data_IF_769166532482
#
_entry.id   IF_769166532482
#
_cell.length_a   1.000
_cell.length_b   1.000
_cell.length_c   1.000
_cell.angle_alpha   90.00
_cell.angle_beta   90.00
_cell.angle_gamma   90.00
#
_symmetry.space_group_name_H-M   'P 1'
#
loop_
_entity.id
_entity.type
_entity.pdbx_description
1 polymer ?
#
# COMPACT_ATOMS: atom_id res chain seq x y z
N UNK A 1 41.60 8.68 35.80
CA UNK A 1 42.37 8.00 34.87
C UNK A 1 43.41 7.68 35.76
N UNK A 2 44.30 6.50 35.27
CA UNK A 2 45.33 6.15 35.55
C UNK A 2 46.22 6.48 34.58
N UNK A 3 47.56 7.18 35.34
CA UNK A 3 48.35 7.77 33.93
C UNK A 3 48.80 6.61 32.93
N UNK A 4 49.13 7.56 31.30
CA UNK A 4 49.70 6.05 30.77
C UNK A 4 48.51 5.06 29.93
N UNK A 5 47.40 5.58 30.32
CA UNK A 5 46.25 4.61 29.86
C UNK A 5 45.17 5.56 28.72
N UNK A 6 44.63 5.18 27.76
CA UNK A 6 44.19 5.73 26.64
C UNK A 6 42.68 4.80 26.45
N UNK A 7 41.61 5.60 25.77
CA UNK A 7 40.26 4.91 25.66
C UNK A 7 40.57 5.34 23.72
N UNK A 8 39.49 4.61 23.28
CA UNK A 8 39.62 4.11 21.66
C UNK A 8 37.80 4.61 21.53
N UNK A 9 37.06 5.50 21.44
CA UNK A 9 35.55 5.46 20.98
C UNK A 9 35.38 4.83 19.08
N UNK A 10 34.93 4.32 18.78
CA UNK A 10 34.63 4.16 17.42
C UNK A 10 33.43 4.06 16.76
N UNK A 11 32.74 5.33 15.80
CA UNK A 11 31.61 5.29 15.03
C UNK A 11 31.72 4.04 13.88
N UNK A 12 30.70 3.11 13.66
CA UNK A 12 30.35 3.05 12.65
C UNK A 12 29.06 3.16 11.86
N UNK A 13 28.78 3.30 10.54
CA UNK A 13 27.91 3.79 10.12
C UNK A 13 27.13 2.37 9.18
N UNK A 14 25.52 2.83 9.25
CA UNK A 14 24.95 1.56 8.23
C UNK A 14 25.17 0.58 8.06
N UNK A 15 26.44 -0.43 7.73
CA UNK A 15 26.11 -1.62 7.10
C UNK A 15 26.60 -2.46 8.41
N UNK A 16 27.00 -2.32 9.76
CA UNK A 16 27.38 -3.30 10.43
C UNK A 16 28.57 -3.44 10.19
N UNK A 17 29.52 -4.38 10.96
CA UNK A 17 30.51 -4.93 11.10
C UNK A 17 31.09 -5.78 10.51
N UNK A 18 30.82 -5.67 9.13
CA UNK A 18 31.51 -6.35 8.02
C UNK A 18 32.97 -7.32 8.11
N UNK A 19 32.87 -8.54 7.53
CA UNK A 19 34.57 -9.00 7.24
C UNK A 19 35.55 -7.99 7.28
N UNK A 20 35.12 -7.59 5.83
CA UNK A 20 35.76 -6.37 4.97
C UNK A 20 36.34 -5.09 6.14
N UNK A 21 35.36 -4.55 6.82
CA UNK A 21 35.06 -3.57 8.05
C UNK A 21 35.90 -4.06 8.98
N UNK A 22 35.98 -5.11 9.27
CA UNK A 22 36.59 -5.61 10.75
C UNK A 22 37.99 -5.68 10.64
N UNK A 23 38.41 -5.97 9.06
CA UNK A 23 39.57 -5.77 8.76
C UNK A 23 40.41 -4.11 8.99
N UNK A 24 39.64 -3.23 8.38
CA UNK A 24 39.61 -1.62 8.14
C UNK A 24 39.83 -1.40 9.83
N UNK A 25 38.89 -1.64 10.44
CA UNK A 25 38.71 -1.48 11.98
C UNK A 25 40.06 -1.91 13.01
N UNK A 26 40.25 -2.94 12.81
CA UNK A 26 41.71 -3.16 13.12
C UNK A 26 42.94 -2.32 12.85
N UNK A 27 43.09 -2.47 11.47
CA UNK A 27 43.85 -1.25 11.18
C UNK A 27 43.72 0.37 11.73
N UNK A 28 42.57 0.85 11.87
CA UNK A 28 42.37 2.23 12.33
C UNK A 28 42.41 1.72 14.07
N UNK A 29 42.40 1.18 14.62
CA UNK A 29 43.28 0.75 16.33
C UNK A 29 44.12 0.59 16.11
N UNK A 30 45.21 0.24 15.28
CA UNK A 30 45.91 -0.08 15.47
C UNK A 30 47.44 1.44 14.92
N UNK A 31 46.49 2.34 14.19
CA UNK A 31 47.01 3.33 13.87
C UNK A 31 46.60 4.47 15.03
N UNK A 32 45.51 4.39 15.54
CA UNK A 32 45.00 5.16 16.50
C UNK A 32 46.12 4.94 18.08
N UNK A 33 46.09 3.29 17.93
CA UNK A 33 47.20 3.38 19.32
C UNK A 33 48.28 3.87 20.21
N UNK A 34 48.12 4.63 20.75
CA UNK A 34 49.92 5.46 21.25
C UNK A 34 50.84 4.02 21.68
N UNK A 35 51.97 4.29 21.30
CA UNK A 35 52.85 3.33 21.63
C UNK A 35 53.28 3.12 22.65
N UNK A 36 53.05 4.21 23.44
CA UNK A 36 53.34 4.06 25.23
C UNK A 36 52.31 3.35 25.90
N UNK A 37 51.33 3.45 25.61
CA UNK A 37 50.10 3.67 26.17
C UNK A 37 49.16 2.56 26.65
N UNK A 38 48.74 1.75 27.65
CA UNK A 38 48.07 0.98 27.44
C UNK A 38 46.17 1.09 27.70
N UNK A 39 45.80 0.57 26.74
CA UNK A 39 44.11 0.69 26.34
C UNK A 39 43.19 0.16 27.51
N UNK A 40 42.86 0.68 28.00
CA UNK A 40 41.56 0.89 29.17
C UNK A 40 40.17 0.97 28.47
N UNK A 41 40.03 0.59 27.24
CA UNK A 41 38.20 0.92 27.04
C UNK A 41 38.13 0.79 25.42
N UNK A 42 37.48 0.56 25.03
CA UNK A 42 37.00 0.63 23.64
C UNK A 42 35.37 0.65 23.59
N UNK A 43 35.00 1.73 22.83
CA UNK A 43 33.32 2.01 22.78
C UNK A 43 33.45 1.96 21.22
N UNK A 44 32.03 1.13 21.15
CA UNK A 44 31.73 0.84 19.60
C UNK A 44 30.58 1.45 19.61
N UNK A 45 29.92 2.46 18.81
CA UNK A 45 28.96 2.80 18.85
C UNK A 45 28.01 2.80 17.44
N UNK A 46 27.46 2.20 16.89
CA UNK A 46 26.64 1.90 15.48
C UNK A 46 25.57 2.75 15.64
N UNK A 47 25.40 3.60 14.60
CA UNK A 47 23.72 4.45 14.13
C UNK A 47 23.92 3.75 12.78
N UNK A 48 22.22 3.67 12.89
CA UNK A 48 21.71 3.04 11.30
C UNK A 48 20.39 4.14 10.91
N UNK A 49 20.45 4.64 10.28
CA UNK A 49 19.31 5.65 9.51
C UNK A 49 18.32 4.98 8.26
N UNK A 50 17.18 4.78 8.85
CA UNK A 50 16.17 4.45 7.89
C UNK A 50 15.39 5.43 7.96
N UNK A 51 14.34 4.94 6.78
CA UNK A 51 13.33 5.87 6.64
C UNK A 51 12.07 5.32 6.58
N UNK A 52 11.39 5.87 7.90
CA UNK A 52 9.69 5.19 8.22
C UNK A 52 8.70 6.19 7.48
N UNK A 53 8.39 5.56 6.66
CA UNK A 53 7.02 5.62 5.65
C UNK A 53 6.04 5.43 6.44
N UNK A 54 4.92 6.23 6.83
CA UNK A 54 3.48 6.76 7.54
C UNK A 54 2.65 7.02 6.76
N UNK A 55 1.95 5.91 6.60
CA UNK A 55 0.33 6.57 5.55
C UNK A 55 -0.76 6.53 6.29
N UNK A 56 -1.66 7.83 6.03
CA UNK A 56 -3.02 8.20 6.51
C UNK A 56 -4.03 8.28 5.84
N UNK A 57 -5.10 7.59 6.29
CA UNK A 57 -5.94 7.10 5.30
C UNK A 57 -7.66 7.98 5.70
N UNK A 58 -7.95 8.79 5.57
CA UNK A 58 -9.76 9.23 5.90
C UNK A 58 -10.80 8.39 5.23
N UNK A 59 -11.70 7.87 6.15
CA UNK A 59 -13.06 6.97 6.13
C UNK A 59 -13.67 8.51 5.28
N UNK A 60 -14.02 8.66 4.64
CA UNK A 60 -15.18 9.46 3.93
C UNK A 60 -16.65 8.82 4.54
N UNK A 61 -17.29 8.87 5.20
CA UNK A 61 -18.62 8.65 4.92
C UNK A 61 -19.77 9.42 4.36
N UNK A 62 -19.89 9.30 3.70
CA UNK A 62 -21.14 10.07 3.31
C UNK A 62 -22.44 9.72 2.89
N UNK A 63 -23.27 10.35 2.89
CA UNK A 63 -24.85 9.74 3.33
C UNK A 63 -25.36 9.93 2.38
N UNK A 64 -25.68 8.87 1.33
CA UNK A 64 -26.45 8.49 0.10
C UNK A 64 -27.91 8.48 0.32
N UNK A 65 -28.84 9.75 0.57
CA UNK A 65 -30.42 8.75 0.42
C UNK A 65 -30.73 8.59 -1.00
N UNK A 66 -31.26 7.25 -1.58
CA UNK A 66 -32.20 7.11 -2.69
C UNK A 66 -33.22 7.16 -2.62
N UNK A 67 -34.23 7.76 -3.53
CA UNK A 67 -35.76 7.40 -3.77
C UNK A 67 -36.32 6.70 -4.51
N UNK A 68 -37.17 5.87 -4.41
CA UNK A 68 -38.19 5.03 -5.19
C UNK A 68 -38.43 6.14 -6.30
N UNK A 69 -38.25 5.60 -7.76
CA UNK A 69 -39.07 5.70 -8.78
C UNK A 69 -39.99 6.01 -9.25
N UNK A 70 -40.57 7.34 -9.24
CA UNK A 70 -42.07 7.22 -9.75
C UNK A 70 -42.60 7.71 -11.03
N UNK A 71 -42.71 6.50 -11.79
CA UNK A 71 -42.83 7.17 -12.90
C UNK A 71 -43.87 7.97 -13.71
N UNK A 72 -44.29 8.70 -14.38
CA UNK A 72 -45.00 9.39 -14.86
C UNK A 72 -46.39 8.09 -15.27
N UNK A 73 -47.68 8.76 -15.63
CA UNK A 73 -48.55 8.00 -15.83
C UNK A 73 -48.86 8.32 -17.75
N UNK A 74 -48.16 7.23 -18.25
CA UNK A 74 -48.09 6.86 -19.74
C UNK A 74 -49.56 6.86 -19.86
N UNK A 75 -49.92 8.25 -20.44
CA UNK A 75 -51.63 7.95 -21.27
C UNK A 75 -51.47 7.82 -22.61
N UNK A 76 -52.16 6.50 -23.14
CA UNK A 76 -52.15 6.63 -24.47
C UNK A 76 -53.31 6.47 -24.84
N UNK A 77 -53.50 7.68 -25.90
CA UNK A 77 -54.79 7.85 -26.83
C UNK A 77 -54.41 7.61 -28.03
N UNK A 78 -55.40 7.30 -28.83
CA UNK A 78 -55.71 6.71 -30.31
C UNK A 78 -56.81 6.71 -30.98
N UNK A 79 -57.41 7.39 -32.00
CA UNK A 79 -58.50 6.97 -32.91
C UNK A 79 -58.58 5.69 -32.99
N UNK A 80 -59.93 5.36 -32.54
CA UNK A 80 -60.15 3.98 -32.54
C UNK A 80 -61.16 3.66 -33.72
N UNK A 81 -60.54 3.29 -34.66
CA UNK A 81 -61.51 3.08 -36.24
C UNK A 81 -61.75 1.14 -36.30
N UNK A 82 -62.96 0.78 -35.88
CA UNK A 82 -63.48 -0.65 -36.25
C UNK A 82 -63.95 -0.64 -37.56
N UNK A 83 -63.07 -1.43 -38.28
CA UNK A 83 -63.12 -1.94 -39.55
C UNK A 83 -63.97 -3.28 -38.96
N UNK A 84 -65.35 -3.12 -39.77
CA UNK A 84 -65.20 -4.88 -39.96
C UNK A 84 -65.32 -5.69 -40.86
N UNK A 85 -64.93 -7.12 -40.93
CA UNK A 85 -64.25 -7.52 -41.50
C UNK A 85 -65.33 -8.49 -41.95
N UNK A 86 -66.05 -9.38 -42.75
CA UNK A 86 -66.89 -10.28 -42.79
C UNK A 86 -66.01 -11.92 -43.17
N UNK A 87 -65.71 -11.91 -42.20
CA UNK A 87 -65.17 -13.16 -41.75
C UNK A 87 -66.25 -14.90 -42.30
N UNK A 88 -66.18 -15.17 -43.92
CA UNK A 88 -66.20 -16.44 -44.40
C UNK A 88 -65.81 -17.72 -44.07
N UNK A 89 -66.29 -18.26 -43.30
CA UNK A 89 -65.66 -20.30 -42.76
C UNK A 89 -66.29 -21.32 -44.02
N UNK A 90 -66.00 -21.54 -44.69
CA UNK A 90 -66.83 -22.70 -45.92
C UNK A 90 -66.53 -24.05 -45.24
N UNK A 91 -67.23 -25.38 -45.23
CA UNK A 91 -67.21 -26.56 -44.67
C UNK A 91 -67.32 -27.28 -45.37
N UNK A 92 -66.58 -27.62 -46.61
CA UNK A 92 -66.56 -29.07 -47.71
C UNK A 92 -66.18 -30.30 -46.79
N UNK A 93 -67.53 -31.03 -47.19
CA UNK A 93 -67.29 -33.02 -46.69
C UNK A 93 -67.08 -33.14 -47.49
N UNK A 94 -66.68 -34.33 -48.29
CA UNK A 94 -66.35 -35.31 -49.31
C UNK A 94 -66.90 -36.55 -48.47
N UNK A 95 -68.02 -37.04 -49.39
CA UNK A 95 -68.60 -38.55 -48.43
C UNK A 95 -68.29 -39.64 -50.08
N UNK A 96 -67.46 -41.12 -49.27
CA UNK A 96 -67.15 -41.67 -50.92
C UNK A 96 -68.29 -41.96 -51.14
#
# INVERSE_FOLDING_TARGET
EEPGTFRIVVGVLDQGITDEMYQELERLIADAKPVSRHLTGLAISLSVNGNIFVGTGCYHGDALTVYPYTPEAIIVGGDYFPASVIHLIDNLRVNA
#
